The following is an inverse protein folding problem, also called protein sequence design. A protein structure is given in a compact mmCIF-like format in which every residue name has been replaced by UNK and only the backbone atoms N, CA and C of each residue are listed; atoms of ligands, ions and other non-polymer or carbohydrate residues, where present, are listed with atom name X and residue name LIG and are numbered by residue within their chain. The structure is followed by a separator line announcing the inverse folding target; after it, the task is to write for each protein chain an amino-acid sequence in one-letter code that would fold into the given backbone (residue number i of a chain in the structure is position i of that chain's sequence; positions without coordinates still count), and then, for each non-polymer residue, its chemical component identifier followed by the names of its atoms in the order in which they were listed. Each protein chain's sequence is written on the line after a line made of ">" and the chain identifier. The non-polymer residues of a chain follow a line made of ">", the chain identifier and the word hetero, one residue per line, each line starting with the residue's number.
data_IF_402133061342
#
_entry.id   IF_402133061342
#
_cell.length_a   1.000
_cell.length_b   1.000
_cell.length_c   1.000
_cell.angle_alpha   90.00
_cell.angle_beta   90.00
_cell.angle_gamma   90.00
#
_symmetry.space_group_name_H-M   'P 1'
#
loop_
_entity.id
_entity.type
_entity.pdbx_description
1 polymer ?
#
# COMPACT_ATOMS: atom_id res chain seq x y z
N UNK A 1 -14.35 -1.20 10.87
CA UNK A 1 -13.41 -1.15 9.60
C UNK A 1 -14.23 -0.25 8.25
N UNK A 2 -15.81 -1.39 7.80
CA UNK A 2 -16.44 -0.80 6.49
C UNK A 2 -16.87 0.92 6.70
N UNK A 3 -17.30 1.44 8.49
CA UNK A 3 -17.63 2.55 8.46
C UNK A 3 -16.47 3.89 8.18
N UNK A 4 -15.58 3.29 7.90
CA UNK A 4 -14.27 4.37 7.74
C UNK A 4 -14.15 4.59 5.74
N UNK A 5 -14.37 3.39 5.18
CA UNK A 5 -14.38 4.02 3.77
C UNK A 5 -14.64 4.82 2.76
N UNK A 6 -16.58 5.01 3.19
CA UNK A 6 -17.23 6.66 2.50
C UNK A 6 -16.28 7.70 3.29
N UNK A 7 -15.71 8.22 4.18
CA UNK A 7 -15.15 9.70 4.55
C UNK A 7 -13.82 9.10 4.01
N UNK A 8 -12.71 8.21 4.24
CA UNK A 8 -11.76 8.23 3.34
C UNK A 8 -11.72 8.45 1.74
N UNK A 9 -12.37 8.02 1.30
CA UNK A 9 -13.53 7.65 0.02
C UNK A 9 -13.05 9.40 -0.90
N UNK A 10 -14.14 10.00 0.41
CA UNK A 10 -14.41 11.43 0.38
C UNK A 10 -12.73 12.26 -0.04
N UNK A 11 -12.24 11.95 1.63
CA UNK A 11 -11.07 12.54 1.55
C UNK A 11 -9.99 12.18 0.42
N UNK A 12 -10.01 11.03 -0.29
CA UNK A 12 -9.18 10.60 -1.52
C UNK A 12 -9.37 11.60 -2.98
N UNK A 13 -10.90 11.64 -3.31
CA UNK A 13 -11.16 12.44 -3.80
C UNK A 13 -10.97 14.11 -3.86
N UNK A 14 -11.73 14.34 -2.77
CA UNK A 14 -11.09 15.68 -2.54
C UNK A 14 -9.50 16.17 -2.00
N UNK A 15 -8.63 15.38 -1.80
CA UNK A 15 -7.33 15.91 -2.31
C UNK A 15 -6.55 14.77 -3.23
N UNK A 16 -7.04 13.24 -3.44
CA UNK A 16 -5.68 12.61 -4.31
C UNK A 16 -6.15 12.66 -5.94
N UNK A 17 -6.36 13.87 -6.53
CA UNK A 17 -6.17 14.31 -7.72
C UNK A 17 -5.16 14.87 -7.57
N UNK A 18 -4.19 14.46 -7.26
CA UNK A 18 -2.65 15.33 -7.44
C UNK A 18 -2.43 15.88 -8.66
N UNK A 19 -2.73 14.95 -9.70
CA UNK A 19 -2.59 15.10 -11.15
C UNK A 19 -3.28 16.64 -11.44
N UNK A 20 -4.29 16.43 -10.73
CA UNK A 20 -5.05 17.84 -11.56
C UNK A 20 -4.80 19.07 -10.35
N UNK A 21 -4.19 18.88 -9.59
CA UNK A 21 -3.58 19.94 -8.70
C UNK A 21 -2.39 20.68 -8.99
N UNK A 22 -1.59 19.22 -9.63
CA UNK A 22 -0.35 19.76 -10.41
C UNK A 22 -0.85 20.69 -11.77
N UNK A 23 -1.16 20.20 -12.38
CA UNK A 23 -1.54 20.68 -13.35
C UNK A 23 -2.62 22.19 -13.46
N UNK A 24 -3.18 22.14 -12.31
CA UNK A 24 -4.04 23.49 -12.04
C UNK A 24 -2.91 24.42 -11.67
N UNK A 25 -1.83 24.39 -10.86
CA UNK A 25 -1.10 25.19 -10.10
C UNK A 25 0.06 25.45 -11.18
N UNK A 26 -0.11 24.89 -11.91
CA UNK A 26 1.04 25.26 -13.68
C UNK A 26 0.47 25.89 -14.33
N UNK A 27 -0.64 25.96 -14.49
CA UNK A 27 -1.92 26.97 -15.57
C UNK A 27 -1.75 28.36 -14.88
N UNK A 28 -2.27 28.12 -13.21
CA UNK A 28 -1.81 29.66 -12.96
C UNK A 28 -0.37 30.40 -12.60
N UNK A 29 0.73 29.38 -12.00
CA UNK A 29 2.09 29.98 -12.12
C UNK A 29 2.01 30.58 -13.58
N UNK A 30 1.99 30.10 -15.01
CA UNK A 30 2.02 30.07 -16.29
C UNK A 30 1.33 31.30 -16.50
N UNK A 31 0.14 31.92 -15.80
CA UNK A 31 -0.56 32.88 -16.09
C UNK A 31 0.13 34.76 -15.35
N UNK A 32 0.69 34.16 -14.34
CA UNK A 32 1.38 35.42 -13.40
C UNK A 32 2.64 35.39 -14.34
N UNK A 33 3.53 34.11 -14.54
CA UNK A 33 4.58 34.39 -15.32
C UNK A 33 4.40 35.45 -16.69
N UNK A 34 3.28 35.01 -17.01
CA UNK A 34 3.02 35.98 -18.67
C UNK A 34 2.54 37.70 -18.04
N UNK A 35 2.20 37.58 -17.01
CA UNK A 35 1.71 38.79 -16.30
C UNK A 35 2.72 39.78 -15.97
N UNK A 36 4.20 38.64 -15.35
CA UNK A 36 5.42 39.31 -15.18
C UNK A 36 6.06 39.89 -16.17
N UNK A 37 5.95 38.49 -17.28
CA UNK A 37 6.61 39.35 -18.86
C UNK A 37 6.15 40.36 -19.01
N UNK A 38 5.09 40.99 -19.19
CA UNK A 38 4.51 42.38 -19.63
C UNK A 38 5.10 43.70 -18.70
N UNK A 39 5.22 43.38 -17.08
CA UNK A 39 5.47 44.36 -15.77
C UNK A 39 6.55 43.71 -15.14
N UNK A 40 7.55 43.63 -15.71
CA UNK A 40 8.87 43.24 -15.12
C UNK A 40 9.31 43.77 -13.80
N UNK A 41 8.54 44.88 -13.15
CA UNK A 41 9.04 45.77 -12.26
C UNK A 41 8.03 45.73 -10.76
N UNK A 42 6.95 44.63 -11.28
CA UNK A 42 5.55 44.90 -10.30
C UNK A 42 5.70 43.97 -9.37
N UNK A 43 6.32 44.51 -7.99
CA UNK A 43 6.38 43.70 -6.86
C UNK A 43 5.89 42.87 -6.16
N UNK A 44 4.39 43.31 -6.57
CA UNK A 44 3.18 42.42 -6.11
C UNK A 44 3.19 40.83 -6.83
N UNK A 45 3.32 41.10 -8.34
CA UNK A 45 3.42 40.08 -9.17
C UNK A 45 4.45 38.67 -8.84
N UNK A 46 5.46 39.39 -8.46
CA UNK A 46 6.90 38.66 -8.00
C UNK A 46 6.58 38.09 -6.26
N UNK A 47 5.92 38.62 -5.87
CA UNK A 47 5.09 37.61 -4.38
C UNK A 47 4.47 36.70 -4.66
N UNK A 48 3.63 36.90 -5.69
CA UNK A 48 2.80 36.29 -5.80
C UNK A 48 3.24 34.77 -6.96
N UNK A 49 4.35 35.41 -7.71
CA UNK A 49 5.01 34.52 -8.79
C UNK A 49 5.74 33.13 -7.49
N UNK A 50 6.61 33.79 -6.16
CA UNK A 50 7.15 32.95 -5.18
C UNK A 50 5.83 32.22 -4.93
N UNK A 51 5.07 32.71 -4.75
CA UNK A 51 3.95 31.33 -3.97
C UNK A 51 3.62 30.85 -4.88
N UNK A 52 3.22 30.90 -5.63
CA UNK A 52 2.65 29.74 -7.56
C UNK A 52 3.89 28.65 -6.90
N UNK A 53 4.97 29.43 -7.32
CA UNK A 53 6.28 28.33 -7.40
C UNK A 53 6.23 27.35 -5.82
N UNK A 54 6.38 27.81 -4.80
CA UNK A 54 6.31 27.17 -3.54
C UNK A 54 5.54 26.02 -3.53
N UNK A 55 4.16 26.28 -4.16
CA UNK A 55 2.67 25.37 -4.00
C UNK A 55 3.33 24.59 -5.12
N UNK A 56 3.40 25.07 -6.28
CA UNK A 56 3.65 24.07 -7.93
C UNK A 56 4.67 23.08 -7.27
N UNK A 57 6.04 23.71 -6.44
CA UNK A 57 7.08 22.67 -6.11
C UNK A 57 6.47 21.68 -5.44
N UNK A 58 5.87 21.91 -4.24
CA UNK A 58 5.37 21.27 -3.43
C UNK A 58 4.24 19.68 -4.20
N UNK A 59 3.32 20.59 -4.91
CA UNK A 59 2.50 19.83 -5.62
C UNK A 59 3.35 18.45 -6.53
N UNK A 60 4.35 18.92 -6.84
CA UNK A 60 5.24 18.20 -8.01
C UNK A 60 5.84 16.95 -6.89
N UNK A 61 6.22 17.52 -5.57
CA UNK A 61 6.80 16.26 -4.84
C UNK A 61 6.07 15.14 -4.33
N UNK A 62 4.39 15.68 -3.55
CA UNK A 62 2.91 14.92 -3.78
C UNK A 62 2.91 13.87 -5.06
N UNK A 63 2.83 14.46 -6.09
CA UNK A 63 2.59 13.69 -7.22
C UNK A 63 3.90 12.27 -7.53
N UNK A 64 4.78 12.98 -7.43
CA UNK A 64 6.14 11.57 -7.74
C UNK A 64 6.21 10.91 -6.56
N UNK A 65 6.21 11.22 -5.59
CA UNK A 65 5.94 10.56 -4.28
C UNK A 65 4.69 9.43 -4.29
N UNK A 66 3.33 10.04 -4.82
CA UNK A 66 2.27 9.05 -5.31
C UNK A 66 2.92 7.99 -6.30
N UNK A 67 3.44 8.67 -7.16
CA UNK A 67 3.47 7.58 -8.21
C UNK A 67 4.64 6.34 -8.47
N UNK A 68 5.92 7.14 -7.16
CA UNK A 68 6.97 6.00 -6.88
C UNK A 68 6.22 4.94 -5.63
N UNK A 69 5.11 5.20 -5.15
CA UNK A 69 4.81 4.27 -4.23
C UNK A 69 3.58 3.30 -5.07
N UNK A 70 2.83 3.74 -6.00
CA UNK A 70 2.16 3.24 -7.04
C UNK A 70 3.38 2.57 -8.04
N UNK A 71 3.76 3.15 -8.67
CA UNK A 71 5.03 1.96 -8.87
C UNK A 71 5.86 1.20 -8.28
N UNK A 72 5.67 0.76 -7.12
CA UNK A 72 6.63 0.01 -6.14
C UNK A 72 7.97 0.38 -6.34
N UNK A 73 8.36 1.50 -7.08
CA UNK A 73 10.06 1.68 -6.65
C UNK A 73 10.98 2.23 -6.02
N UNK A 74 11.41 1.38 -5.22
CA UNK A 74 12.61 1.78 -3.99
C UNK A 74 13.51 2.49 -4.37
N UNK A 75 14.52 2.48 -5.58
CA UNK A 75 15.79 2.82 -5.74
C UNK A 75 15.52 4.16 -6.49
N UNK A 76 14.52 4.65 -6.66
CA UNK A 76 15.06 6.26 -7.33
C UNK A 76 15.23 7.28 -6.26
N UNK A 77 16.01 8.13 -6.59
CA UNK A 77 16.22 9.26 -5.44
C UNK A 77 15.05 10.53 -5.72
N UNK A 78 14.43 11.14 -4.82
CA UNK A 78 13.42 11.99 -5.54
C UNK A 78 14.31 12.85 -5.60
N UNK A 79 14.50 13.33 -6.91
CA UNK A 79 15.16 14.49 -8.15
C UNK A 79 15.21 14.61 -9.22
N UNK A 80 14.95 12.96 -9.79
CA UNK A 80 14.75 12.88 -11.36
C UNK A 80 13.20 13.02 -11.09
N UNK A 81 12.77 14.08 -12.15
CA UNK A 81 11.48 14.68 -12.19
C UNK A 81 10.92 13.59 -13.49
N UNK A 82 10.56 12.28 -13.33
CA UNK A 82 10.78 11.36 -14.13
C UNK A 82 8.80 10.52 -13.73
N UNK A 83 8.33 11.54 -14.01
CA UNK A 83 6.93 10.88 -13.94
C UNK A 83 6.45 9.88 -15.65
N UNK A 84 7.20 9.74 -16.50
CA UNK A 84 7.08 9.36 -17.34
C UNK A 84 7.48 7.51 -17.31
N UNK A 85 8.94 7.63 -16.76
CA UNK A 85 9.57 6.19 -15.72
C UNK A 85 8.44 5.66 -15.48
N UNK A 86 8.11 6.30 -13.75
CA UNK A 86 6.83 5.45 -13.19
C UNK A 86 5.74 4.95 -13.74
N UNK A 87 5.03 5.87 -14.68
CA UNK A 87 4.27 5.17 -15.74
C UNK A 87 4.09 4.49 -17.13
N UNK A 88 5.49 4.48 -17.61
CA UNK A 88 6.19 2.81 -18.11
C UNK A 88 6.37 1.95 -17.17
N UNK A 89 6.68 1.80 -16.03
CA UNK A 89 6.68 0.68 -14.77
C UNK A 89 5.02 0.45 -14.72
N UNK A 90 4.51 1.38 -14.26
CA UNK A 90 3.55 0.85 -13.99
C UNK A 90 2.45 -0.07 -14.85
N UNK A 91 2.97 0.72 -15.93
CA UNK A 91 1.95 0.02 -17.28
C UNK A 91 2.47 -1.54 -17.45
N UNK A 92 3.61 -2.14 -17.45
CA UNK A 92 4.90 -2.53 -17.69
C UNK A 92 4.24 -3.93 -16.63
N UNK A 93 4.13 -3.47 -15.42
CA UNK A 93 3.73 -4.05 -14.31
C UNK A 93 2.21 -4.49 -14.00
N UNK A 94 1.21 -3.46 -14.96
CA UNK A 94 -0.17 -4.01 -14.86
C UNK A 94 -0.54 -4.96 -16.29
N UNK A 95 0.88 -5.09 -17.15
CA UNK A 95 0.86 -6.17 -18.10
C UNK A 95 1.38 -7.30 -17.89
N UNK A 96 2.55 -7.38 -16.76
CA UNK A 96 2.69 -8.74 -16.40
C UNK A 96 1.75 -9.15 -15.41
N UNK A 97 1.06 -8.57 -14.67
CA UNK A 97 0.11 -8.92 -13.54
C UNK A 97 -0.93 -9.33 -14.27
N UNK A 98 -0.91 -9.02 -15.16
CA UNK A 98 -2.55 -9.50 -16.24
C UNK A 98 -2.65 -10.84 -16.81
N UNK A 99 -3.32 -11.66 -16.17
CA UNK A 99 -3.67 -13.21 -16.44
C UNK A 99 -4.56 -13.10 -17.59
N UNK A 100 -4.28 -13.05 -18.72
CA UNK A 100 -4.80 -13.36 -19.65
C UNK A 100 -5.58 -14.60 -20.30
N UNK A 101 -4.84 -15.35 -19.81
CA UNK A 101 -5.01 -17.01 -20.75
C UNK A 101 -4.79 -18.00 -19.57
N UNK A 102 -5.48 -18.75 -18.83
CA UNK A 102 -5.25 -20.42 -17.85
C UNK A 102 -5.24 -21.13 -18.64
N UNK A 103 -4.55 -22.43 -17.92
CA UNK A 103 -5.25 -23.53 -18.42
C UNK A 103 -5.85 -24.02 -17.28
N UNK A 104 -6.78 -24.88 -17.20
CA UNK A 104 -7.34 -25.79 -15.69
C UNK A 104 -6.77 -26.82 -15.68
N UNK A 105 -7.38 -27.88 -14.91
CA UNK A 105 -6.96 -28.78 -13.95
C UNK A 105 -7.01 -29.92 -15.26
N UNK A 106 -8.22 -30.04 -16.37
CA UNK A 106 -8.06 -31.14 -17.82
C UNK A 106 -7.35 -30.44 -18.96
N UNK A 107 -6.33 -29.62 -18.52
CA UNK A 107 -5.77 -28.52 -19.48
C UNK A 107 -6.74 -28.24 -20.75
N UNK A 108 -7.94 -27.78 -20.16
CA UNK A 108 -9.23 -26.63 -21.24
C UNK A 108 -8.24 -25.29 -21.07
N UNK A 109 -8.12 -24.56 -22.19
CA UNK A 109 -7.79 -23.05 -22.24
C UNK A 109 -8.90 -22.23 -21.85
N UNK A 110 -8.72 -21.66 -20.78
CA UNK A 110 -10.03 -20.70 -20.10
C UNK A 110 -9.36 -18.91 -20.23
N UNK A 111 -10.13 -18.17 -20.99
CA UNK A 111 -9.65 -16.87 -21.27
C UNK A 111 -10.67 -15.82 -20.68
N UNK A 112 -9.99 -14.63 -20.38
CA UNK A 112 -11.56 -13.55 -20.21
C UNK A 112 -12.13 -13.73 -18.60
N UNK A 113 -13.17 -13.61 -18.45
CA UNK A 113 -13.97 -12.97 -17.53
C UNK A 113 -14.13 -15.00 -16.62
N UNK A 114 -14.11 -15.78 -17.04
CA UNK A 114 -13.91 -17.02 -17.13
C UNK A 114 -12.54 -17.61 -15.96
N UNK A 115 -11.65 -16.80 -16.32
CA UNK A 115 -10.54 -17.14 -15.55
C UNK A 115 -10.63 -16.85 -14.22
N UNK A 116 -11.58 -15.54 -14.09
CA UNK A 116 -11.45 -15.10 -11.88
C UNK A 116 -12.43 -16.32 -11.59
N UNK A 117 -13.16 -17.17 -12.36
CA UNK A 117 -14.00 -18.13 -11.45
C UNK A 117 -13.10 -20.02 -12.10
N UNK A 118 -12.58 -20.12 -12.60
CA UNK A 118 -12.03 -20.94 -12.56
C UNK A 118 -10.24 -21.20 -12.11
N UNK A 119 -9.95 -20.08 -11.58
CA UNK A 119 -9.15 -19.86 -10.29
C UNK A 119 -10.18 -19.81 -8.92
N UNK A 120 -11.10 -19.59 -8.64
CA UNK A 120 -11.71 -19.84 -7.03
C UNK A 120 -12.31 -21.13 -7.35
N UNK A 121 -12.62 -21.66 -7.96
CA UNK A 121 -13.08 -23.21 -8.02
C UNK A 121 -11.81 -23.75 -8.13
N UNK A 122 -10.80 -24.18 -8.53
CA UNK A 122 -9.35 -24.64 -8.74
C UNK A 122 -8.91 -24.73 -6.75
N UNK A 123 -8.85 -23.74 -6.17
CA UNK A 123 -8.36 -23.46 -5.04
C UNK A 123 -8.99 -23.72 -4.46
N UNK A 124 -10.59 -23.76 -4.39
CA UNK A 124 -11.89 -23.84 -3.48
C UNK A 124 -11.43 -25.01 -2.87
N UNK A 125 -11.65 -25.90 -4.29
CA UNK A 125 -11.86 -27.58 -4.09
C UNK A 125 -10.16 -27.79 -3.65
N UNK A 126 -8.57 -27.08 -3.68
CA UNK A 126 -7.96 -27.42 -3.39
C UNK A 126 -7.29 -27.04 -1.43
N UNK A 127 -8.05 -25.59 -1.25
CA UNK A 127 -7.99 -25.23 0.16
C UNK A 127 -8.90 -25.80 1.00
N UNK A 128 -10.00 -25.95 0.11
CA UNK A 128 -11.54 -25.96 0.81
C UNK A 128 -11.83 -27.15 1.66
N UNK A 129 -11.00 -28.51 0.88
CA UNK A 129 -11.12 -30.31 1.04
C UNK A 129 -10.71 -30.20 2.14
N UNK A 130 -11.90 -30.56 3.01
CA UNK A 130 -11.15 -31.72 4.20
C UNK A 130 -10.86 -32.87 3.92
N UNK A 131 -9.13 -33.14 3.86
CA UNK A 131 -8.67 -34.49 3.78
C UNK A 131 -8.60 -34.76 5.18
N UNK A 132 -8.71 -36.42 5.20
CA UNK A 132 -8.39 -37.04 6.49
C UNK A 132 -6.75 -37.07 6.54
N UNK A 133 -6.19 -35.97 7.27
CA UNK A 133 -4.71 -36.38 7.42
C UNK A 133 -4.87 -37.87 8.40
N UNK A 134 -3.78 -38.87 8.13
CA UNK A 134 -3.74 -39.64 8.69
C UNK A 134 -2.52 -39.03 9.85
N UNK A 135 -2.90 -39.62 11.37
CA UNK A 135 -2.42 -39.35 12.67
C UNK A 135 -0.80 -39.15 12.53
N UNK A 136 0.04 -37.85 12.51
CA UNK A 136 1.13 -37.52 12.22
C UNK A 136 2.23 -37.85 13.76
N UNK A 137 2.65 -39.59 13.43
CA UNK A 137 3.51 -39.54 14.36
C UNK A 137 4.61 -39.31 14.87
N UNK A 138 4.87 -38.04 15.60
CA UNK A 138 5.62 -37.55 16.08
C UNK A 138 7.05 -38.03 17.13
N UNK A 139 6.51 -39.12 17.29
CA UNK A 139 7.66 -39.59 18.91
C UNK A 139 9.06 -40.21 17.82
N UNK A 140 9.84 -39.46 18.61
CA UNK A 140 11.13 -39.85 17.93
C UNK A 140 11.33 -39.08 16.75
N UNK A 141 10.99 -38.09 15.78
CA UNK A 141 11.33 -37.84 14.68
C UNK A 141 12.09 -36.45 14.77
N UNK A 142 12.02 -35.78 16.14
CA UNK A 142 12.94 -34.36 16.52
C UNK A 142 13.31 -34.85 17.46
N UNK A 143 15.25 -35.07 17.26
CA UNK A 143 16.34 -35.28 18.70
C UNK A 143 16.75 -33.88 18.85
N UNK A 144 16.06 -33.03 18.12
CA UNK A 144 16.93 -31.27 19.16
C UNK A 144 15.25 -30.50 19.08
N UNK A 145 14.93 -30.68 20.12
CA UNK A 145 13.79 -30.12 21.27
C UNK A 145 14.37 -28.44 21.18
N UNK A 146 13.52 -27.57 21.40
CA UNK A 146 13.72 -26.02 21.54
C UNK A 146 13.93 -26.22 22.84
N UNK A 147 14.64 -25.10 23.60
CA UNK A 147 14.70 -25.45 25.00
C UNK A 147 13.97 -24.84 25.46
N UNK A 148 13.34 -25.52 27.27
CA UNK A 148 12.12 -25.32 28.12
C UNK A 148 11.96 -23.38 28.08
N UNK A 149 12.99 -22.95 27.78
CA UNK A 149 12.60 -21.20 28.55
C UNK A 149 12.59 -20.75 26.98
N UNK A 150 13.10 -21.38 25.59
CA UNK A 150 12.43 -20.48 24.81
C UNK A 150 11.15 -21.38 24.07
N UNK A 151 10.10 -22.46 24.78
CA UNK A 151 9.28 -22.65 24.34
C UNK A 151 8.14 -22.25 25.59
N UNK A 152 8.67 -21.59 26.64
CA UNK A 152 7.95 -21.09 27.42
C UNK A 152 7.35 -19.21 26.60
N UNK A 153 8.78 -18.99 26.53
CA UNK A 153 8.65 -17.92 25.63
C UNK A 153 7.61 -17.38 24.41
N UNK A 154 7.78 -19.10 23.53
CA UNK A 154 6.77 -18.76 22.62
C UNK A 154 5.98 -18.96 22.80
N UNK A 155 4.90 -19.67 24.28
CA UNK A 155 3.42 -19.76 24.38
C UNK A 155 2.94 -18.85 25.30
N UNK A 156 3.68 -18.04 25.38
CA UNK A 156 3.60 -16.39 26.33
C UNK A 156 2.58 -15.30 25.04
N UNK A 157 1.63 -15.06 26.05
CA UNK A 157 0.95 -14.28 25.80
C UNK A 157 1.99 -12.87 24.94
N UNK A 158 1.48 -12.80 23.94
CA UNK A 158 2.06 -11.38 23.07
C UNK A 158 1.77 -10.24 23.32
N UNK A 159 2.91 -8.75 24.04
CA UNK A 159 2.67 -8.18 24.89
C UNK A 159 2.30 -6.93 24.35
N UNK A 160 2.10 -5.48 24.33
CA UNK A 160 1.45 -4.29 23.68
C UNK A 160 2.94 -3.83 22.74
N UNK A 161 4.17 -3.78 23.85
CA UNK A 161 5.32 -3.86 23.62
C UNK A 161 5.74 -4.51 22.15
N UNK A 162 5.61 -5.55 22.02
CA UNK A 162 6.08 -6.48 21.29
C UNK A 162 5.10 -6.16 19.53
N UNK A 163 3.91 -5.95 19.85
CA UNK A 163 3.09 -5.13 18.71
C UNK A 163 3.36 -4.09 18.67
N UNK A 164 3.92 -3.20 18.98
CA UNK A 164 4.39 -2.08 18.83
C UNK A 164 5.75 -2.02 18.27
N UNK A 165 6.59 -2.56 18.59
CA UNK A 165 8.22 -3.25 17.89
C UNK A 165 7.76 -3.94 16.26
N UNK A 166 6.96 -4.49 16.25
CA UNK A 166 6.85 -5.31 15.22
C UNK A 166 6.14 -4.30 14.27
N UNK A 167 5.50 -3.34 14.91
CA UNK A 167 4.53 -2.33 13.56
C UNK A 167 5.09 -1.47 13.41
N UNK A 168 6.40 -0.82 14.27
CA UNK A 168 7.18 0.60 14.30
C UNK A 168 8.43 0.01 13.24
N UNK A 169 8.73 -1.40 13.21
CA UNK A 169 10.23 -2.00 12.71
C UNK A 169 9.86 -2.19 11.10
N UNK A 170 8.45 -2.23 11.10
CA UNK A 170 8.12 -2.39 9.38
C UNK A 170 8.09 -1.41 8.67
N UNK A 171 8.57 -1.03 7.22
CA UNK A 171 8.84 0.06 6.60
C UNK A 171 7.60 0.77 6.39
N UNK A 172 7.21 2.02 6.41
CA UNK A 172 6.40 3.15 5.73
C UNK A 172 5.59 2.88 4.71
N UNK A 173 6.77 2.45 3.80
CA UNK A 173 6.16 2.06 2.46
C UNK A 173 5.65 0.84 1.93
N UNK A 174 5.65 -0.17 3.12
CA UNK A 174 4.89 -1.58 3.07
C UNK A 174 3.54 -1.71 2.50
N UNK A 175 3.96 -2.49 1.41
CA UNK A 175 2.18 -2.74 0.84
C UNK A 175 1.44 -2.74 1.42
N UNK A 176 0.24 -1.66 1.17
CA UNK A 176 -1.10 -1.39 1.56
C UNK A 176 -1.91 -2.80 0.32
N UNK A 177 -2.69 -3.61 1.42
CA UNK A 177 -3.68 -4.28 1.13
C UNK A 177 -4.97 -4.18 0.31
N UNK A 178 -5.61 -4.78 -0.48
CA UNK A 178 -6.78 -4.25 -1.19
C UNK A 178 -7.39 -3.02 -0.92
N UNK A 179 -7.03 -2.67 0.61
CA UNK A 179 -8.29 -1.53 0.82
C UNK A 179 -6.65 -0.14 0.96
N UNK A 180 -5.83 0.13 0.15
CA UNK A 180 -5.24 0.99 -0.15
C UNK A 180 -4.54 1.98 1.11
N UNK A 181 -4.69 1.83 2.18
CA UNK A 181 -3.56 2.26 3.02
C UNK A 181 -2.64 2.09 3.64
N UNK A 182 -1.23 2.77 3.57
CA UNK A 182 0.00 2.39 3.99
C UNK A 182 0.06 2.45 5.40
N UNK A 183 1.00 1.43 5.94
CA UNK A 183 1.37 1.41 7.43
C UNK A 183 1.86 2.58 7.97
N UNK A 184 2.31 4.03 6.99
CA UNK A 184 2.51 5.17 7.66
C UNK A 184 0.91 6.09 7.70
N UNK A 185 -0.06 5.55 7.62
CA UNK A 185 -1.40 6.10 8.28
C UNK A 185 -1.46 5.10 9.64
N UNK A 186 -0.86 4.40 9.80
CA UNK A 186 -1.22 3.32 10.97
C UNK A 186 -0.41 3.94 12.27
N UNK A 187 1.11 4.44 11.49
CA UNK A 187 2.12 4.62 12.58
C UNK A 187 1.49 6.18 13.23
N UNK A 188 1.20 6.86 12.16
CA UNK A 188 0.59 8.58 12.76
C UNK A 188 -0.84 8.75 13.08
N UNK A 189 -1.42 7.54 13.23
CA UNK A 189 -2.47 7.52 14.13
C UNK A 189 -2.85 7.06 14.84
N UNK A 190 -1.51 6.30 15.67
CA UNK A 190 -1.19 5.17 16.80
C UNK A 190 -1.85 5.42 18.06
N UNK A 191 -2.14 7.20 18.29
CA UNK A 191 -2.67 7.31 19.68
C UNK A 191 -4.17 7.59 19.36
N UNK A 192 -4.44 7.34 18.19
CA UNK A 192 -6.10 7.23 18.28
C UNK A 192 -6.27 5.36 18.22
N UNK A 193 -5.79 4.75 17.24
CA UNK A 193 -6.22 3.42 16.45
C UNK A 193 -5.56 1.76 17.42
N UNK A 194 -4.33 2.52 17.94
CA UNK A 194 -3.31 2.14 19.05
C UNK A 194 -3.76 0.55 19.31
N UNK A 195 -4.90 0.88 20.75
CA UNK A 195 -5.59 0.33 21.40
C UNK A 195 -6.55 -0.85 20.25
N UNK A 196 -7.21 -0.19 19.46
CA UNK A 196 -8.02 -1.12 18.90
C UNK A 196 -7.34 -2.68 18.16
N UNK A 197 -5.88 -1.88 17.61
CA UNK A 197 -4.85 -3.12 17.16
C UNK A 197 -4.04 -4.14 17.87
N UNK A 198 -3.87 -3.35 19.40
CA UNK A 198 -4.01 -4.43 20.11
C UNK A 198 -5.13 -5.71 20.89
N UNK A 199 -6.33 -4.95 21.18
CA UNK A 199 -7.52 -5.50 21.39
C UNK A 199 -7.68 -6.76 20.00
N UNK A 200 -7.34 -6.60 18.72
CA UNK A 200 -7.71 -7.28 17.64
C UNK A 200 -6.17 -8.38 17.79
N UNK A 201 -5.47 -7.98 17.37
CA UNK A 201 -4.05 -8.79 17.83
C UNK A 201 -4.29 -9.86 18.92
N UNK A 202 -4.64 -9.34 20.07
CA UNK A 202 -5.14 -10.46 20.84
C UNK A 202 -6.07 -11.50 20.92
N UNK A 203 -6.66 -10.87 20.68
CA UNK A 203 -8.28 -11.34 20.21
C UNK A 203 -7.86 -12.90 19.49
N UNK A 204 -7.56 -12.32 17.95
CA UNK A 204 -6.77 -13.18 16.89
C UNK A 204 -5.92 -14.42 17.94
N UNK A 205 -4.87 -13.69 18.80
CA UNK A 205 -4.19 -14.69 18.95
C UNK A 205 -4.87 -16.14 20.63
N UNK A 206 -5.67 -15.11 20.82
CA UNK A 206 -6.80 -15.96 21.82
C UNK A 206 -7.79 -17.50 21.11
N UNK A 207 -8.27 -16.93 19.53
CA UNK A 207 -9.43 -17.34 18.80
C UNK A 207 -9.00 -18.53 17.89
N UNK A 208 -7.52 -18.42 17.96
CA UNK A 208 -7.48 -19.72 17.26
C UNK A 208 -6.68 -20.86 18.29
N UNK A 209 -7.13 -20.74 19.62
CA UNK A 209 -6.62 -22.07 20.66
C UNK A 209 -7.85 -22.61 20.89
#
# INVERSE_FOLDING_TARGET
>A
MKALKKPFRKLVHDHGNLHDRVNKLRHELDEVQKALDRNTNDAVLREEEAVYVKAFTEAKIDEECFLKQKAKVEWLEVGDSNSAYFHKMMKSRNQRSRIEVIRDANNVEVTGSLVEDAFVSHYHQFLGATMDCDEFVTEGLFEKKVSDTSNLNMIRHITNEEIKVAMFGTGDDRASGPDSYTLAIFKKSWDIIGRDIFSAVRDFSTANC
#
